data_IF_316674879753
#
_entry.id   IF_316674879753
#
_cell.length_a   1.000
_cell.length_b   1.000
_cell.length_c   1.000
_cell.angle_alpha   90.00
_cell.angle_beta   90.00
_cell.angle_gamma   90.00
#
_symmetry.space_group_name_H-M   'P 1'
#
loop_
_entity.id
_entity.type
_entity.pdbx_description
1 polymer ?
#
# COMPACT_ATOMS: atom_id res chain seq x y z
N UNK A 1 -23.37 -14.46 0.79
CA UNK A 1 -23.39 -13.30 1.53
C UNK A 1 -22.22 -13.49 2.30
N UNK A 2 -21.10 -12.75 2.44
CA UNK A 2 -19.71 -12.45 3.12
C UNK A 2 -19.71 -11.50 3.93
N UNK A 3 -19.93 -11.68 5.51
CA UNK A 3 -20.46 -10.62 6.73
C UNK A 3 -19.18 -11.01 7.07
N UNK A 4 -18.27 -9.88 6.71
CA UNK A 4 -17.18 -9.34 7.74
C UNK A 4 -17.56 -8.03 8.51
N UNK A 5 -18.08 -8.11 9.77
CA UNK A 5 -18.46 -6.77 10.31
C UNK A 5 -17.19 -7.00 11.82
N UNK A 6 -16.88 -5.72 11.88
CA UNK A 6 -16.30 -5.74 13.52
C UNK A 6 -14.85 -5.32 13.52
N UNK A 7 -14.23 -4.05 13.60
CA UNK A 7 -13.03 -3.83 13.93
C UNK A 7 -11.80 -4.58 13.85
N UNK A 8 -11.58 -5.38 12.23
CA UNK A 8 -10.12 -6.29 12.37
C UNK A 8 -9.10 -5.42 12.83
N UNK A 9 -8.49 -4.94 13.72
CA UNK A 9 -6.99 -5.10 14.13
C UNK A 9 -6.41 -3.99 13.15
N UNK A 10 -6.61 -2.44 13.07
CA UNK A 10 -5.70 -2.15 12.95
C UNK A 10 -4.89 -1.98 11.62
N UNK A 11 -5.45 -2.89 10.94
CA UNK A 11 -4.89 -3.50 9.15
C UNK A 11 -6.06 -2.42 8.03
N UNK A 12 -4.91 -1.56 8.01
CA UNK A 12 -5.78 -1.06 6.31
C UNK A 12 -5.32 -1.60 5.01
N UNK A 13 -6.79 -2.47 4.51
CA UNK A 13 -6.53 -3.14 3.10
C UNK A 13 -6.96 -2.05 2.51
N UNK A 14 -5.58 -2.36 1.30
CA UNK A 14 -5.42 -1.70 0.34
C UNK A 14 -5.64 -2.34 -0.26
N UNK A 15 -7.07 -2.45 -1.21
CA UNK A 15 -7.52 -3.59 -2.34
C UNK A 15 -7.00 -3.83 -3.52
N UNK A 16 -6.32 -4.31 -4.16
CA UNK A 16 -5.45 -4.91 -5.39
C UNK A 16 -6.31 -5.54 -6.37
N UNK A 17 -7.49 -6.00 -5.93
CA UNK A 17 -8.67 -6.56 -6.73
C UNK A 17 -9.95 -5.99 -6.12
N UNK A 18 -10.74 -6.47 -7.27
CA UNK A 18 -11.68 -6.33 -7.15
C UNK A 18 -12.91 -7.46 -6.45
N UNK A 19 -14.17 -7.76 -6.21
CA UNK A 19 -15.30 -8.47 -5.83
C UNK A 19 -15.14 -9.99 -6.75
N UNK A 20 -14.62 -10.00 -7.77
CA UNK A 20 -14.34 -10.54 -8.85
C UNK A 20 -13.18 -11.37 -8.91
N UNK A 21 -12.18 -10.74 -8.25
CA UNK A 21 -10.84 -11.06 -7.95
C UNK A 21 -10.05 -10.88 -9.22
N UNK A 22 -10.04 -9.52 -9.98
CA UNK A 22 -9.93 -9.14 -11.50
C UNK A 22 -8.85 -8.08 -10.35
N UNK A 23 -8.01 -7.82 -11.21
CA UNK A 23 -6.81 -7.04 -10.39
C UNK A 23 -7.06 -5.53 -11.00
N UNK A 24 -7.38 -4.70 -10.09
CA UNK A 24 -7.52 -2.87 -10.02
C UNK A 24 -6.41 -2.74 -11.07
N UNK A 25 -6.78 -1.24 -11.86
CA UNK A 25 -6.09 -0.58 -12.50
C UNK A 25 -5.28 0.05 -11.32
N UNK A 26 -3.71 0.23 -12.23
CA UNK A 26 -2.78 0.89 -10.66
C UNK A 26 -3.98 2.21 -10.79
N UNK A 27 -4.41 3.06 -11.88
CA UNK A 27 -5.04 4.55 -11.51
C UNK A 27 -6.16 4.28 -10.27
N UNK A 28 -6.84 2.97 -10.24
CA UNK A 28 -7.55 2.90 -8.71
C UNK A 28 -6.87 2.68 -7.52
N UNK A 29 -5.75 1.89 -7.77
CA UNK A 29 -4.63 1.78 -6.82
C UNK A 29 -4.24 2.80 -6.15
N UNK A 30 -3.98 3.66 -7.30
CA UNK A 30 -3.42 5.11 -6.63
C UNK A 30 -3.91 5.71 -5.96
N UNK A 31 -5.25 5.94 -6.21
CA UNK A 31 -6.47 6.29 -5.38
C UNK A 31 -6.70 6.07 -4.12
N UNK A 32 -6.81 4.47 -4.19
CA UNK A 32 -6.43 3.79 -2.75
C UNK A 32 -5.51 3.71 -1.86
N UNK A 33 -4.17 4.22 -2.45
CA UNK A 33 -2.95 4.61 -1.76
C UNK A 33 -3.16 6.24 -1.23
N UNK A 34 -3.93 6.69 -2.12
CA UNK A 34 -3.59 8.69 -1.79
C UNK A 34 -4.77 8.56 -0.85
N UNK A 35 -5.62 7.94 -0.34
CA UNK A 35 -6.97 8.10 0.64
C UNK A 35 -6.17 7.27 1.72
N UNK A 36 -5.27 6.02 1.71
CA UNK A 36 -4.75 5.74 2.83
C UNK A 36 -3.50 6.33 3.38
N UNK A 37 -2.92 6.86 2.71
CA UNK A 37 -1.50 8.46 2.90
C UNK A 37 -2.37 9.37 3.74
N UNK A 38 -3.59 10.40 3.44
CA UNK A 38 -4.10 10.89 3.82
C UNK A 38 -4.73 10.33 5.12
N UNK A 39 -5.64 9.58 5.50
CA UNK A 39 -5.70 8.66 6.35
C UNK A 39 -4.89 8.26 7.75
N UNK A 40 -3.72 7.65 7.36
CA UNK A 40 -2.26 7.54 8.16
C UNK A 40 -1.68 8.82 8.37
N UNK A 41 -1.86 9.99 7.84
CA UNK A 41 -1.15 11.89 8.32
C UNK A 41 -1.75 11.93 8.92
N UNK A 42 -3.40 11.96 9.53
CA UNK A 42 -4.26 12.41 10.49
C UNK A 42 -4.27 11.37 11.45
N UNK A 43 -3.85 10.24 11.62
CA UNK A 43 -3.39 9.59 12.84
C UNK A 43 -2.25 9.09 13.37
N UNK A 44 -1.87 10.03 13.15
CA UNK A 44 0.14 9.72 13.62
C UNK A 44 0.16 9.00 15.10
N UNK A 45 -1.14 9.09 15.65
CA UNK A 45 -0.93 7.72 17.12
C UNK A 45 -0.84 6.24 16.37
N UNK A 46 -1.51 6.15 15.65
CA UNK A 46 -1.95 4.96 14.88
C UNK A 46 -0.58 4.45 13.87
N UNK A 47 -0.48 3.37 14.22
CA UNK A 47 0.79 2.48 13.27
C UNK A 47 0.13 1.57 12.57
N UNK A 48 0.63 1.65 11.04
CA UNK A 48 0.04 1.16 9.86
C UNK A 48 0.96 0.03 9.14
N UNK A 49 0.77 -1.07 9.22
CA UNK A 49 1.87 -2.31 8.84
C UNK A 49 1.29 -2.47 7.42
N UNK A 50 1.76 -1.87 5.86
CA UNK A 50 1.66 -2.65 4.60
C UNK A 50 2.29 -4.13 4.40
N UNK A 51 1.66 -4.37 3.97
CA UNK A 51 1.56 -5.59 3.40
C UNK A 51 2.10 -5.61 2.21
N UNK A 52 2.96 -6.69 1.14
CA UNK A 52 3.11 -6.24 0.06
C UNK A 52 2.31 -6.86 -0.73
N UNK A 53 1.70 -5.95 -1.42
CA UNK A 53 0.08 -6.24 -2.20
C UNK A 53 0.85 -6.31 -3.26
N UNK A 54 -0.18 -7.17 -4.33
CA UNK A 54 0.54 -7.33 -5.73
C UNK A 54 1.62 -8.28 -6.14
N UNK A 55 2.68 -8.29 -5.27
CA UNK A 55 3.60 -9.23 -5.52
C UNK A 55 3.51 -10.34 -5.01
N UNK A 56 2.75 -11.45 -6.39
CA UNK A 56 2.10 -12.46 -6.47
C UNK A 56 0.63 -12.92 -6.74
N UNK A 57 -0.23 -12.45 -6.44
CA UNK A 57 -1.36 -13.04 -7.41
C UNK A 57 -1.87 -12.13 -8.42
N UNK A 58 -1.33 -10.96 -8.03
CA UNK A 58 -2.01 -9.66 -8.96
C UNK A 58 -1.40 -9.26 -9.76
N UNK A 59 0.35 -9.99 -10.11
CA UNK A 59 1.05 -9.73 -11.22
C UNK A 59 1.86 -8.15 -11.13
N UNK A 60 1.79 -7.23 -10.16
CA UNK A 60 2.13 -6.17 -9.98
C UNK A 60 3.68 -6.62 -9.43
N UNK A 61 4.42 -5.61 -10.42
CA UNK A 61 5.65 -5.69 -9.56
C UNK A 61 6.12 -4.48 -8.20
N UNK A 62 6.73 -4.51 -7.82
CA UNK A 62 7.14 -3.70 -6.53
C UNK A 62 7.35 -2.44 -6.83
N UNK A 63 8.06 -2.48 -7.58
CA UNK A 63 8.63 -1.12 -8.78
C UNK A 63 7.62 0.23 -9.24
N UNK A 64 6.61 -0.90 -9.63
CA UNK A 64 4.97 0.22 -9.97
C UNK A 64 4.26 0.52 -8.68
N UNK A 65 3.99 0.23 -7.37
CA UNK A 65 3.58 0.51 -6.49
C UNK A 65 4.58 1.20 -5.36
N UNK A 66 5.48 0.70 -4.96
CA UNK A 66 6.09 1.23 -3.87
C UNK A 66 6.71 2.65 -4.33
N UNK A 67 6.93 3.57 -5.30
CA UNK A 67 7.07 4.43 -5.09
C UNK A 67 5.27 5.57 -5.23
N UNK A 68 4.39 4.86 -4.86
CA UNK A 68 3.11 5.76 -3.97
C UNK A 68 3.31 5.71 -3.19
N UNK A 69 4.14 5.20 -2.33
CA UNK A 69 4.59 5.06 -0.93
C UNK A 69 5.40 5.99 -0.52
N UNK A 70 6.26 6.66 -1.54
CA UNK A 70 7.30 7.45 -1.33
C UNK A 70 7.48 8.75 -0.19
N UNK A 71 5.67 9.09 -0.13
CA UNK A 71 5.33 10.45 0.95
C UNK A 71 4.56 9.48 2.24
N UNK A 72 4.94 8.77 2.19
CA UNK A 72 4.21 7.79 3.38
C UNK A 72 4.50 8.94 4.47
N UNK A 73 4.15 8.95 6.00
CA UNK A 73 4.27 9.07 7.46
C UNK A 73 5.08 8.12 8.29
N UNK A 74 5.90 8.68 9.11
CA UNK A 74 6.72 7.71 9.73
C UNK A 74 5.86 6.16 10.32
N UNK A 75 4.36 6.92 10.88
CA UNK A 75 3.76 5.69 11.32
C UNK A 75 3.30 4.91 10.23
N UNK A 76 4.03 4.92 8.91
CA UNK A 76 3.34 4.00 8.20
C UNK A 76 4.58 3.25 7.81
N UNK A 77 4.61 1.49 8.27
CA UNK A 77 5.58 0.66 7.99
C UNK A 77 5.64 0.17 6.69
N UNK A 78 6.32 0.13 5.73
CA UNK A 78 6.74 -0.32 4.54
C UNK A 78 7.16 -1.85 4.84
N UNK A 79 7.08 -2.65 3.67
CA UNK A 79 7.68 -3.97 3.50
C UNK A 79 9.05 -3.67 3.23
N UNK A 80 9.90 -4.56 3.41
CA UNK A 80 11.47 -4.15 3.05
C UNK A 80 11.58 -4.25 0.87
N UNK A 81 10.78 -4.75 0.51
CA UNK A 81 10.73 -4.98 -1.24
C UNK A 81 10.44 -3.93 -1.18
N UNK A 82 9.51 -2.85 -0.87
CA UNK A 82 9.28 -1.27 -1.23
C UNK A 82 10.07 -0.33 -0.39
N UNK A 83 10.70 -0.70 0.81
CA UNK A 83 12.01 0.06 1.09
C UNK A 83 13.08 0.12 0.49
N UNK A 84 13.06 -1.32 -0.36
CA UNK A 84 13.96 -1.44 -1.30
C UNK A 84 13.88 -0.72 -2.43
N UNK A 85 12.85 -0.87 -3.66
CA UNK A 85 13.07 -0.19 -4.26
C UNK A 85 12.72 1.80 -4.08
N UNK A 86 11.94 2.05 -2.71
CA UNK A 86 12.38 3.79 -2.66
C UNK A 86 13.99 4.05 -2.79
N UNK A 87 14.95 3.21 -1.72
CA UNK A 87 16.09 3.60 -1.77
C UNK A 87 16.37 3.15 -2.71
N UNK A 88 16.71 2.17 -3.96
CA UNK A 88 17.21 2.54 -5.43
C UNK A 88 16.61 3.49 -5.94
N UNK A 89 15.30 4.10 -5.46
CA UNK A 89 14.86 4.95 -6.62
C UNK A 89 15.42 6.23 -6.06
N UNK A 90 15.75 6.44 -4.43
CA UNK A 90 16.73 7.58 -4.27
C UNK A 90 18.43 7.57 -4.91
N UNK A 91 18.76 6.61 -5.12
CA UNK A 91 20.38 6.13 -5.17
C UNK A 91 20.55 6.35 -6.93
N UNK A 92 20.01 7.21 -7.46
CA UNK A 92 20.41 7.75 -8.55
C UNK A 92 21.02 9.04 -8.92
N UNK A 93 22.64 8.44 -8.54
CA UNK A 93 23.65 9.34 -8.91
C UNK A 93 24.49 9.09 -7.87
N UNK A 94 25.89 9.29 -8.08
CA UNK A 94 26.76 10.10 -9.73
C UNK A 94 26.44 9.31 -10.41
#
# INVERSE_FOLDING_TARGET
MAKASGPQGAAYAIPTKDRGLRVLPLAVIRGHVDDFLGYACRRAELRFEVTPIGCGLAGYRPDQIAPRFAGAPANVILPEVFRAVLAASTWRSP
#
